data_IF_245038208319
#
_entry.id   IF_245038208319
#
_cell.length_a   1.000
_cell.length_b   1.000
_cell.length_c   1.000
_cell.angle_alpha   90.00
_cell.angle_beta   90.00
_cell.angle_gamma   90.00
#
_symmetry.space_group_name_H-M   'P 1'
#
loop_
_entity.id
_entity.type
_entity.pdbx_description
1 polymer ?
#
# COMPACT_ATOMS: atom_id res chain seq x y z
N UNK A 1 -0.81 38.77 -4.28
CA UNK A 1 0.42 38.16 -3.43
C UNK A 1 1.52 38.51 -4.26
N UNK A 2 1.86 37.63 -5.05
CA UNK A 2 3.10 37.23 -5.83
C UNK A 2 3.06 39.03 -6.64
N UNK A 3 2.29 39.48 -6.90
CA UNK A 3 2.26 40.80 -7.68
C UNK A 3 2.96 41.91 -6.78
N UNK A 4 1.56 42.11 -5.47
CA UNK A 4 2.15 42.99 -4.73
C UNK A 4 3.37 42.88 -4.24
N UNK A 5 3.84 41.82 -3.72
CA UNK A 5 5.37 41.24 -3.45
C UNK A 5 6.24 42.00 -4.39
N UNK A 6 6.21 41.88 -5.98
CA UNK A 6 7.00 42.44 -6.79
C UNK A 6 7.07 44.16 -7.21
N UNK A 7 5.79 44.32 -7.24
CA UNK A 7 5.24 45.96 -6.90
C UNK A 7 6.10 46.97 -5.84
N UNK A 8 6.24 45.68 -4.79
CA UNK A 8 7.26 46.67 -3.42
C UNK A 8 8.21 46.37 -3.89
N UNK A 9 8.79 45.45 -4.29
CA UNK A 9 10.36 45.58 -4.75
C UNK A 9 11.00 46.20 -6.09
N UNK A 10 9.88 46.82 -6.50
CA UNK A 10 10.28 47.32 -7.38
C UNK A 10 9.75 48.91 -7.25
N UNK A 11 9.76 49.52 -6.00
CA UNK A 11 9.09 50.40 -5.50
C UNK A 11 10.69 50.89 -4.78
N UNK A 12 10.96 49.75 -4.26
CA UNK A 12 12.08 49.14 -3.13
C UNK A 12 13.48 49.62 -3.66
N UNK A 13 13.86 49.63 -5.07
CA UNK A 13 14.85 49.07 -5.58
C UNK A 13 14.96 49.57 -7.01
N UNK A 14 15.73 50.95 -6.90
CA UNK A 14 15.18 51.53 -8.13
C UNK A 14 15.98 51.28 -9.50
N UNK A 15 16.97 50.29 -9.89
CA UNK A 15 17.31 49.86 -10.46
C UNK A 15 16.68 48.63 -11.50
N UNK A 16 15.64 47.85 -10.28
CA UNK A 16 14.46 47.07 -11.36
C UNK A 16 13.51 47.84 -12.01
N UNK A 17 13.83 47.70 -13.71
CA UNK A 17 13.21 48.67 -14.52
C UNK A 17 12.37 47.27 -15.32
N UNK A 18 11.82 47.09 -14.93
CA UNK A 18 9.98 46.31 -15.67
C UNK A 18 9.97 46.29 -17.24
N UNK A 19 10.05 45.46 -17.70
CA UNK A 19 9.62 45.68 -19.12
C UNK A 19 9.30 46.03 -19.72
N UNK A 20 7.95 45.99 -18.59
CA UNK A 20 6.65 46.58 -18.65
C UNK A 20 5.64 47.02 -17.81
N UNK A 21 4.78 47.89 -17.66
CA UNK A 21 4.20 48.63 -16.91
C UNK A 21 3.01 47.94 -15.34
N UNK A 22 2.95 46.94 -15.89
CA UNK A 22 1.59 46.33 -15.79
C UNK A 22 1.86 44.84 -15.23
N UNK A 23 1.72 44.08 -14.31
CA UNK A 23 1.89 42.43 -14.30
C UNK A 23 1.37 41.82 -15.69
N UNK A 24 1.31 40.84 -15.61
CA UNK A 24 0.97 40.15 -16.79
C UNK A 24 0.69 38.61 -16.62
N UNK A 25 0.56 38.17 -15.44
CA UNK A 25 0.37 37.23 -15.07
C UNK A 25 -1.33 36.25 -14.88
N UNK A 26 -2.32 37.25 -15.09
CA UNK A 26 -3.62 36.87 -14.91
C UNK A 26 -3.65 36.35 -16.25
N UNK A 27 -3.34 36.49 -17.42
CA UNK A 27 -3.41 36.02 -18.62
C UNK A 27 -2.36 34.85 -18.79
N UNK A 28 -1.66 34.40 -17.50
CA UNK A 28 -0.39 33.32 -18.44
C UNK A 28 -1.00 32.34 -18.02
N UNK A 29 -1.11 31.11 -18.64
CA UNK A 29 -1.26 29.78 -19.01
C UNK A 29 -0.10 29.24 -17.71
N UNK A 30 -1.16 28.38 -16.82
CA UNK A 30 -0.34 27.86 -16.45
C UNK A 30 0.82 26.27 -17.03
N UNK A 31 1.90 25.74 -17.19
CA UNK A 31 1.98 24.58 -17.69
C UNK A 31 1.14 23.65 -17.26
N UNK A 32 1.10 22.67 -18.20
CA UNK A 32 0.20 21.54 -17.92
C UNK A 32 -1.48 21.70 -18.49
N UNK A 33 -1.84 23.61 -18.69
CA UNK A 33 -2.99 23.56 -19.11
C UNK A 33 -3.30 24.38 -20.54
N UNK A 34 -2.38 24.10 -21.49
CA UNK A 34 -2.26 23.94 -22.34
C UNK A 34 -2.98 23.31 -23.75
N UNK A 35 -3.94 23.38 -24.29
CA UNK A 35 -5.04 22.42 -24.97
C UNK A 35 -5.65 20.91 -24.09
N UNK A 36 -5.32 21.28 -22.81
CA UNK A 36 -6.38 20.33 -22.11
C UNK A 36 -7.60 20.83 -22.20
N UNK A 37 -8.70 19.00 -22.74
CA UNK A 37 -9.90 18.96 -22.91
C UNK A 37 -10.35 17.87 -22.02
N UNK A 38 -11.24 17.87 -21.42
CA UNK A 38 -12.24 16.56 -20.76
C UNK A 38 -12.09 15.11 -21.71
N UNK A 39 -12.11 15.06 -22.98
CA UNK A 39 -11.59 14.14 -23.85
C UNK A 39 -9.99 13.77 -24.24
N UNK A 40 -9.26 14.64 -23.75
CA UNK A 40 -7.75 14.39 -24.16
C UNK A 40 -7.31 12.52 -23.57
N UNK A 41 -8.20 12.09 -22.86
CA UNK A 41 -7.35 10.97 -22.04
C UNK A 41 -7.62 10.04 -23.48
N UNK A 42 -8.84 10.13 -24.08
CA UNK A 42 -8.92 9.05 -25.66
C UNK A 42 -8.26 9.16 -25.98
N UNK A 43 -6.91 10.49 -26.48
CA UNK A 43 -6.29 10.09 -27.03
C UNK A 43 -4.91 9.27 -26.23
N UNK A 44 -4.56 9.70 -25.69
CA UNK A 44 -3.93 9.11 -24.42
C UNK A 44 -4.04 7.38 -24.35
N UNK A 45 -5.16 6.96 -24.58
CA UNK A 45 -5.73 5.50 -24.66
C UNK A 45 -4.90 5.28 -26.25
N UNK A 46 -5.58 5.95 -26.75
CA UNK A 46 -5.51 5.50 -28.44
C UNK A 46 -4.08 5.59 -28.94
N UNK A 47 -3.33 6.19 -28.62
CA UNK A 47 -1.98 6.52 -29.15
C UNK A 47 -0.48 5.83 -28.34
N UNK A 48 -1.19 5.61 -27.22
CA UNK A 48 0.31 4.92 -26.44
C UNK A 48 -0.48 3.80 -25.82
N UNK A 49 -1.67 3.50 -25.50
CA UNK A 49 -2.42 2.02 -25.12
C UNK A 49 -2.20 1.64 -23.53
N UNK A 50 -2.54 2.97 -23.09
CA UNK A 50 -2.67 3.55 -21.48
C UNK A 50 -4.06 2.44 -21.07
N UNK A 51 -3.91 2.11 -20.07
CA UNK A 51 -5.27 1.78 -19.14
C UNK A 51 -6.01 3.04 -18.69
N UNK A 52 -7.63 2.92 -19.11
CA UNK A 52 -8.49 4.25 -19.34
C UNK A 52 -8.38 5.18 -18.07
N UNK A 53 -8.50 4.06 -16.67
CA UNK A 53 -8.22 5.17 -15.43
C UNK A 53 -6.94 5.70 -15.32
N UNK A 54 -5.59 4.91 -16.07
CA UNK A 54 -4.62 6.08 -15.60
C UNK A 54 -4.55 7.34 -16.65
N UNK A 55 -4.67 6.65 -18.04
CA UNK A 55 -5.28 8.11 -18.86
C UNK A 55 -5.46 8.93 -18.42
N UNK A 56 -7.01 8.89 -17.95
CA UNK A 56 -7.46 9.83 -17.08
C UNK A 56 -7.02 10.41 -15.53
N UNK A 57 -6.89 9.67 -15.35
CA UNK A 57 -5.31 10.51 -14.11
C UNK A 57 -4.40 11.16 -14.67
N UNK A 58 -3.50 10.80 -15.68
CA UNK A 58 -2.55 11.66 -16.39
C UNK A 58 -3.54 12.88 -16.78
N UNK A 59 -4.49 13.05 -17.71
CA UNK A 59 -5.23 13.77 -18.31
C UNK A 59 -5.79 14.91 -17.25
N UNK A 60 -6.22 14.48 -15.80
CA UNK A 60 -6.52 15.43 -15.07
C UNK A 60 -5.42 15.93 -13.95
N UNK A 61 -4.30 14.99 -13.78
CA UNK A 61 -3.35 15.76 -13.04
C UNK A 61 -1.70 16.50 -14.12
N UNK A 62 -1.87 16.11 -15.19
CA UNK A 62 -0.48 16.70 -15.97
C UNK A 62 -1.32 17.08 -17.00
N UNK A 63 -2.00 17.60 -17.14
CA UNK A 63 -2.83 18.19 -18.51
C UNK A 63 -1.99 17.97 -19.57
N UNK A 64 -1.73 18.80 -20.28
CA UNK A 64 -1.08 18.63 -22.06
C UNK A 64 0.19 18.30 -21.35
N UNK A 65 0.84 17.93 -20.44
CA UNK A 65 2.28 17.00 -20.12
C UNK A 65 1.94 16.05 -19.69
N UNK A 66 0.86 15.16 -20.17
CA UNK A 66 0.16 14.14 -19.71
C UNK A 66 0.76 13.11 -20.99
N UNK A 67 0.99 13.40 -21.97
CA UNK A 67 1.21 13.25 -23.50
C UNK A 67 3.12 12.95 -23.15
N UNK A 68 3.77 13.48 -22.76
CA UNK A 68 5.13 14.15 -22.18
C UNK A 68 5.40 13.07 -21.26
N UNK A 69 4.31 12.47 -20.15
CA UNK A 69 4.71 11.69 -19.04
C UNK A 69 4.36 10.13 -19.79
N UNK A 70 3.25 10.06 -20.56
CA UNK A 70 2.95 8.73 -21.10
C UNK A 70 4.11 8.03 -22.41
N UNK A 71 4.83 9.21 -22.71
CA UNK A 71 6.35 8.91 -23.44
C UNK A 71 7.15 8.52 -22.38
N UNK A 72 7.40 8.57 -21.15
CA UNK A 72 8.20 7.74 -20.60
C UNK A 72 7.71 6.13 -20.12
N UNK A 73 6.87 6.01 -20.00
CA UNK A 73 6.25 4.72 -19.32
C UNK A 73 6.93 3.54 -19.99
N UNK A 74 7.34 2.64 -19.36
CA UNK A 74 8.02 1.32 -20.48
C UNK A 74 6.54 0.40 -20.84
N UNK A 75 6.93 -0.48 -21.34
CA UNK A 75 5.96 -1.36 -21.89
C UNK A 75 5.67 -2.49 -21.17
N UNK A 76 4.56 -2.83 -20.72
CA UNK A 76 4.28 -3.54 -19.98
C UNK A 76 4.04 -5.53 -20.36
N UNK A 77 4.73 -5.26 -21.88
CA UNK A 77 4.81 -6.83 -22.06
C UNK A 77 3.36 -7.82 -22.29
N UNK A 78 2.47 -7.06 -21.73
CA UNK A 78 1.03 -6.94 -21.87
C UNK A 78 0.50 -6.88 -23.32
N UNK A 79 -0.31 -7.66 -23.51
CA UNK A 79 -1.50 -7.44 -25.25
C UNK A 79 -2.33 -5.89 -24.53
N UNK A 80 -2.83 -5.40 -23.24
CA UNK A 80 -3.32 -4.48 -22.56
C UNK A 80 -3.10 -4.35 -21.41
N UNK A 81 -2.79 -3.56 -21.01
CA UNK A 81 -2.42 -1.89 -21.53
C UNK A 81 -1.07 -1.71 -21.60
N UNK A 82 -0.58 -1.66 -22.96
CA UNK A 82 0.76 -1.67 -23.83
C UNK A 82 1.81 -1.02 -22.92
N UNK A 83 1.80 -0.06 -22.51
CA UNK A 83 2.82 0.84 -21.51
C UNK A 83 2.02 1.37 -20.04
N UNK A 84 3.14 1.61 -19.47
CA UNK A 84 2.48 2.46 -17.94
C UNK A 84 2.03 1.03 -17.03
N UNK A 85 3.48 0.80 -16.50
CA UNK A 85 3.30 -0.25 -15.49
C UNK A 85 2.69 0.56 -14.16
N UNK A 86 1.56 0.00 -13.65
CA UNK A 86 1.27 0.36 -12.49
C UNK A 86 2.17 0.11 -10.69
N UNK A 87 2.40 1.27 -10.15
CA UNK A 87 2.79 0.94 -9.05
C UNK A 87 2.51 0.26 -8.09
N UNK A 88 1.17 0.23 -8.20
CA UNK A 88 0.19 0.08 -7.14
C UNK A 88 -1.02 -0.81 -7.76
N UNK A 89 -1.43 -2.02 -7.64
CA UNK A 89 -2.59 -2.42 -8.87
C UNK A 89 -3.74 -1.66 -8.46
N UNK A 90 -4.21 -1.40 -7.39
CA UNK A 90 -5.28 0.08 -7.03
C UNK A 90 -5.48 1.19 -7.41
N UNK A 91 -3.94 1.36 -7.46
CA UNK A 91 -3.97 3.51 -8.14
C UNK A 91 -3.80 3.51 -9.47
N UNK A 92 -3.95 4.11 -9.97
CA UNK A 92 -3.72 4.79 -11.12
C UNK A 92 -2.54 5.26 -11.39
N UNK A 93 -1.07 5.15 -10.39
CA UNK A 93 -0.08 5.55 -10.81
C UNK A 93 1.00 4.61 -11.09
N UNK A 94 1.48 5.38 -12.32
CA UNK A 94 2.78 4.68 -12.94
C UNK A 94 4.06 4.88 -12.71
N UNK A 95 5.21 4.10 -13.44
CA UNK A 95 6.39 4.06 -13.47
C UNK A 95 6.71 5.86 -14.41
N UNK A 96 6.18 5.64 -15.31
CA UNK A 96 6.51 7.25 -16.47
C UNK A 96 6.03 8.15 -15.27
N UNK A 97 5.34 8.73 -14.34
CA UNK A 97 5.15 9.82 -13.19
C UNK A 97 6.12 9.72 -12.15
N UNK A 98 7.37 8.81 -11.81
CA UNK A 98 8.02 8.62 -11.03
C UNK A 98 8.94 9.43 -11.81
N UNK A 99 9.75 8.83 -13.08
CA UNK A 99 10.47 9.38 -14.13
C UNK A 99 10.15 10.64 -14.40
N UNK A 100 8.99 11.37 -14.33
CA UNK A 100 8.68 12.50 -14.48
C UNK A 100 8.88 13.37 -13.37
N UNK A 101 8.48 12.91 -12.31
CA UNK A 101 8.53 14.15 -11.06
C UNK A 101 10.19 13.91 -10.67
N UNK A 102 10.77 12.79 -11.09
CA UNK A 102 12.28 13.59 -10.69
C UNK A 102 13.06 14.31 -11.81
N UNK A 103 11.82 14.27 -13.08
CA UNK A 103 12.90 15.78 -13.92
C UNK A 103 11.92 17.27 -13.44
N UNK A 104 11.11 17.09 -12.32
CA UNK A 104 10.74 17.92 -11.84
C UNK A 104 10.71 18.28 -10.34
N UNK A 105 12.18 17.77 -10.43
CA UNK A 105 12.83 17.73 -9.19
C UNK A 105 12.48 17.68 -8.31
N UNK A 106 11.39 16.12 -7.94
CA UNK A 106 11.40 15.81 -6.85
C UNK A 106 12.95 15.23 -6.61
N UNK A 107 13.72 14.89 -5.56
CA UNK A 107 14.81 14.72 -5.11
C UNK A 107 15.01 13.32 -4.15
N UNK A 108 13.98 13.27 -3.17
CA UNK A 108 13.55 12.49 -2.03
C UNK A 108 12.57 11.89 -2.01
N UNK A 109 12.26 10.73 -1.35
CA UNK A 109 11.36 9.60 -1.38
C UNK A 109 10.10 10.24 -1.35
N UNK A 110 9.70 10.86 0.04
CA UNK A 110 8.80 11.53 0.61
C UNK A 110 8.50 13.00 -0.52
N UNK A 111 9.12 13.35 -1.07
CA UNK A 111 8.79 14.31 -2.35
C UNK A 111 7.66 13.44 -2.92
N UNK A 112 8.05 12.43 -3.88
CA UNK A 112 7.38 11.79 -4.47
C UNK A 112 6.23 10.98 -4.07
N UNK A 113 6.25 10.24 -2.99
CA UNK A 113 5.18 9.60 -2.17
C UNK A 113 3.98 10.98 -1.52
N UNK A 114 4.28 11.75 -1.04
CA UNK A 114 3.37 13.13 -0.54
C UNK A 114 3.08 13.78 -1.22
N UNK A 115 4.31 14.91 -2.44
CA UNK A 115 3.59 15.80 -3.51
C UNK A 115 3.43 15.13 -4.57
N UNK A 116 4.00 14.51 -5.31
CA UNK A 116 3.89 14.15 -6.85
C UNK A 116 2.92 13.28 -6.64
N UNK A 117 2.85 11.86 -6.37
CA UNK A 117 1.75 11.33 -6.25
C UNK A 117 1.15 10.83 -5.46
N UNK A 118 0.98 11.49 -3.78
CA UNK A 118 0.22 11.77 -2.79
C UNK A 118 -0.69 10.59 -2.02
N UNK A 119 0.25 9.39 -2.63
CA UNK A 119 -0.24 8.29 -2.43
C UNK A 119 -0.05 7.97 -0.84
N UNK A 120 0.98 8.78 -0.33
CA UNK A 120 1.38 8.56 1.12
C UNK A 120 -0.21 8.82 2.22
N UNK A 121 -0.90 9.99 1.81
CA UNK A 121 -2.38 10.97 2.22
C UNK A 121 -3.64 9.75 1.73
N UNK A 122 -3.41 9.40 0.52
CA UNK A 122 -4.30 8.52 0.18
C UNK A 122 -4.90 7.19 1.00
N UNK A 123 -3.62 6.52 0.98
CA UNK A 123 -3.23 5.06 1.47
C UNK A 123 -2.14 4.92 2.09
N UNK A 124 -1.71 4.91 3.24
CA UNK A 124 -0.13 5.00 3.95
C UNK A 124 0.09 3.67 3.42
N UNK A 125 -0.46 2.24 3.62
CA UNK A 125 0.06 1.36 3.22
C UNK A 125 -0.02 0.95 2.13
N UNK A 126 -0.51 1.49 1.02
CA UNK A 126 -0.12 1.23 -0.54
C UNK A 126 1.00 1.77 -0.77
N UNK A 127 1.08 2.97 -0.02
CA UNK A 127 2.55 4.11 0.00
C UNK A 127 3.83 3.42 0.36
N UNK A 128 3.50 2.24 1.08
CA UNK A 128 4.64 1.65 2.03
C UNK A 128 5.21 0.62 0.97
N UNK A 129 4.06 -0.45 0.51
CA UNK A 129 4.46 -1.35 -0.44
C UNK A 129 5.03 -0.82 -1.79
N UNK A 130 4.16 0.64 -2.30
CA UNK A 130 4.84 1.40 -3.35
C UNK A 130 6.45 1.79 -3.29
N UNK A 131 6.83 1.68 -2.03
CA UNK A 131 8.27 2.54 -2.03
C UNK A 131 9.24 1.83 -2.37
N UNK A 132 9.34 0.72 -2.27
CA UNK A 132 10.52 0.04 -2.66
C UNK A 132 10.77 0.24 -4.33
N UNK A 133 9.75 -0.16 -5.12
CA UNK A 133 9.84 0.20 -6.63
C UNK A 133 9.77 1.85 -7.07
N UNK A 134 9.12 2.43 -6.18
CA UNK A 134 9.90 3.97 -6.70
C UNK A 134 11.24 4.70 -6.05
N UNK A 135 11.86 4.03 -5.06
CA UNK A 135 13.35 4.43 -5.18
C UNK A 135 13.95 3.64 -5.77
N UNK A 136 13.57 2.58 -6.63
CA UNK A 136 14.69 1.93 -7.17
C UNK A 136 14.60 3.03 -8.23
N UNK A 137 12.74 3.40 -9.10
CA UNK A 137 12.97 3.89 -10.24
C UNK A 137 14.04 5.41 -9.98
N UNK A 138 14.00 5.95 -8.57
CA UNK A 138 14.21 7.05 -9.03
C UNK A 138 16.24 6.97 -8.41
N UNK A 139 16.32 6.10 -8.14
CA UNK A 139 18.10 5.61 -8.24
C UNK A 139 18.43 5.30 -9.83
N UNK A 140 17.32 4.92 -10.37
CA UNK A 140 18.20 4.81 -11.89
C UNK A 140 18.09 5.84 -12.55
N UNK A 141 16.75 7.15 -12.01
CA UNK A 141 17.07 8.41 -13.04
C UNK A 141 18.16 9.56 -12.40
N UNK A 142 18.33 9.36 -10.83
CA UNK A 142 19.40 10.10 -10.17
C UNK A 142 20.59 9.38 -9.78
N UNK A 143 20.90 8.05 -10.48
CA UNK A 143 22.13 7.33 -10.24
C UNK A 143 22.58 7.50 -8.81
N UNK A 144 21.63 6.63 -8.03
CA UNK A 144 21.69 6.42 -6.47
C UNK A 144 22.70 5.42 -6.30
N UNK A 145 23.30 5.30 -5.51
CA UNK A 145 23.98 4.27 -4.42
C UNK A 145 23.30 3.32 -3.85
N UNK A 146 23.36 2.05 -3.47
CA UNK A 146 22.67 1.23 -2.68
C UNK A 146 22.44 1.79 -1.40
N UNK A 147 23.98 2.23 -0.64
CA UNK A 147 23.39 2.81 0.71
C UNK A 147 22.30 4.35 0.88
N UNK A 148 22.21 4.98 -0.60
CA UNK A 148 21.47 6.18 -0.69
C UNK A 148 19.99 5.44 -0.90
N UNK A 149 20.02 4.35 -1.65
CA UNK A 149 18.42 4.12 -2.02
C UNK A 149 17.69 3.34 -0.12
N UNK A 150 18.59 2.86 0.96
CA UNK A 150 18.66 2.93 1.77
C UNK A 150 17.92 3.78 3.03
N UNK A 151 18.93 4.97 2.62
CA UNK A 151 18.54 6.18 3.37
C UNK A 151 17.16 6.86 3.20
N UNK A 152 16.89 6.88 1.59
CA UNK A 152 15.98 7.36 1.60
C UNK A 152 14.63 6.33 1.54
N UNK A 153 14.39 4.76 1.75
CA UNK A 153 13.75 3.95 2.17
C UNK A 153 13.45 3.99 3.69
N UNK A 154 14.42 4.25 4.67
CA UNK A 154 14.32 4.58 5.79
C UNK A 154 13.89 6.39 6.30
N UNK A 155 14.11 7.15 5.53
CA UNK A 155 13.69 8.40 5.55
C UNK A 155 11.94 8.32 5.38
N UNK A 156 11.59 7.85 4.25
CA UNK A 156 10.09 7.74 4.01
C UNK A 156 9.67 6.61 4.71
N UNK A 157 10.08 5.64 5.18
CA UNK A 157 9.23 4.74 6.16
C UNK A 157 9.52 5.58 7.56
N UNK A 158 10.44 6.21 8.12
CA UNK A 158 10.08 7.45 9.07
C UNK A 158 9.00 8.00 8.85
N UNK A 159 8.86 8.94 7.53
CA UNK A 159 7.65 10.03 7.85
C UNK A 159 6.44 9.36 7.14
N UNK A 160 6.33 7.86 6.71
CA UNK A 160 4.91 7.55 6.60
C UNK A 160 4.35 6.92 8.73
N UNK A 161 5.38 6.80 9.14
CA UNK A 161 5.09 6.68 10.62
C UNK A 161 5.00 7.37 11.11
N UNK A 162 5.57 8.55 11.64
CA UNK A 162 5.34 9.54 12.71
C UNK A 162 4.30 10.49 12.16
N UNK A 163 4.50 10.94 10.52
CA UNK A 163 3.61 12.24 9.97
C UNK A 163 2.36 11.67 9.17
N UNK A 164 2.29 10.33 8.50
CA UNK A 164 1.17 10.28 8.10
C UNK A 164 0.24 9.10 8.80
N UNK A 165 0.47 9.03 10.20
CA UNK A 165 -0.30 8.13 10.62
C UNK A 165 -0.25 6.54 11.05
N UNK A 166 0.81 5.92 10.44
CA UNK A 166 0.42 4.28 10.10
C UNK A 166 1.09 4.03 11.71
N UNK A 167 1.83 4.84 12.43
CA UNK A 167 1.45 4.16 14.21
C UNK A 167 0.46 4.91 14.67
N UNK A 168 -0.17 5.71 14.30
CA UNK A 168 -1.08 6.32 15.57
C UNK A 168 -2.62 5.04 15.29
N UNK A 169 -2.61 4.60 13.89
CA UNK A 169 -3.60 3.33 13.63
C UNK A 169 -3.08 2.36 14.50
N UNK A 170 -1.79 1.91 14.56
CA UNK A 170 -1.36 0.96 15.54
C UNK A 170 -1.73 1.45 17.23
N UNK A 171 -1.19 2.18 17.57
CA UNK A 171 -1.18 2.46 18.93
C UNK A 171 -2.45 2.67 19.29
N UNK A 172 -3.97 3.25 18.36
CA UNK A 172 -5.57 2.75 18.57
C UNK A 172 -5.67 1.82 18.40
N UNK A 173 -5.44 0.56 18.44
CA UNK A 173 -5.74 -0.73 18.39
C UNK A 173 -4.95 -1.57 19.35
N UNK A 174 -3.76 -1.36 19.45
CA UNK A 174 -3.09 -1.62 20.60
C UNK A 174 -4.07 -1.28 22.04
N UNK A 175 -4.76 -0.58 21.95
CA UNK A 175 -5.68 0.60 23.30
C UNK A 175 -6.91 -0.44 23.06
N UNK A 176 -7.39 -1.14 21.84
CA UNK A 176 -8.14 -2.41 22.79
C UNK A 176 -7.51 -3.29 24.39
N UNK A 177 -8.40 -2.92 25.11
CA UNK A 177 -8.02 -3.95 26.36
C UNK A 177 -8.51 -5.06 26.25
N UNK A 178 -7.35 -5.79 26.19
CA UNK A 178 -7.42 -7.65 25.74
C UNK A 178 -8.40 -7.76 26.88
N UNK A 179 -9.74 -8.11 26.92
CA UNK A 179 -10.87 -8.45 28.03
C UNK A 179 -11.01 -10.01 27.91
N UNK A 180 -9.58 -10.54 28.14
CA UNK A 180 -9.72 -11.85 27.98
C UNK A 180 -9.03 -12.55 29.34
N UNK A 181 -9.21 -13.09 30.07
CA UNK A 181 -9.36 -13.90 31.25
C UNK A 181 -7.83 -14.55 31.27
N UNK A 182 -6.73 -14.65 32.11
CA UNK A 182 -5.91 -15.83 32.01
C UNK A 182 -5.68 -16.73 31.69
N UNK A 183 -7.19 -17.52 31.88
CA UNK A 183 -7.34 -19.01 30.39
C UNK A 183 -7.67 -18.65 29.83
N UNK A 184 -8.35 -17.98 28.96
CA UNK A 184 -8.58 -17.36 27.89
C UNK A 184 -7.28 -17.43 27.08
N UNK A 185 -6.28 -16.26 27.32
CA UNK A 185 -5.10 -16.09 27.40
C UNK A 185 -4.46 -17.34 27.06
N UNK A 186 -3.93 -17.88 27.77
CA UNK A 186 -3.83 -19.55 27.44
C UNK A 186 -4.06 -20.67 26.68
N UNK A 187 -5.49 -20.63 26.15
CA UNK A 187 -6.08 -20.99 25.44
C UNK A 187 -6.08 -20.75 24.14
N UNK A 188 -6.08 -19.53 23.88
CA UNK A 188 -5.95 -19.10 22.62
C UNK A 188 -4.54 -18.73 21.94
N UNK A 189 -3.50 -18.59 23.11
CA UNK A 189 -2.46 -19.19 22.68
C UNK A 189 -2.08 -20.72 21.74
N UNK A 190 -2.56 -21.86 22.78
CA UNK A 190 -2.49 -22.93 22.52
C UNK A 190 -3.03 -22.87 21.13
N UNK A 191 -4.37 -22.62 20.38
CA UNK A 191 -4.84 -22.33 19.50
C UNK A 191 -3.86 -22.37 18.21
N UNK A 192 -3.13 -21.04 18.52
CA UNK A 192 -2.24 -20.14 17.71
C UNK A 192 -0.64 -21.01 17.92
N UNK A 193 -0.45 -22.28 18.06
CA UNK A 193 0.47 -22.61 18.44
C UNK A 193 0.38 -23.89 17.35
N UNK A 194 -0.79 -24.15 17.36
CA UNK A 194 -1.36 -25.31 16.71
C UNK A 194 -1.75 -24.97 15.29
N UNK A 195 -1.78 -23.84 14.60
CA UNK A 195 -2.32 -23.45 13.39
C UNK A 195 -0.85 -22.75 12.93
N UNK A 196 0.49 -22.31 13.89
CA UNK A 196 1.73 -22.17 13.98
C UNK A 196 2.27 -23.61 13.58
N UNK A 197 2.75 -24.38 12.28
CA UNK A 197 3.03 -25.87 12.59
C UNK A 197 4.28 -25.91 12.52
N UNK A 198 4.98 -24.53 12.14
CA UNK A 198 6.57 -25.04 12.01
C UNK A 198 7.07 -24.12 13.12
N UNK A 199 6.30 -23.43 14.16
CA UNK A 199 6.58 -23.02 15.49
C UNK A 199 7.33 -21.26 15.21
N UNK A 200 7.07 -20.67 13.91
CA UNK A 200 8.01 -19.17 13.49
C UNK A 200 7.41 -18.22 14.51
N UNK A 201 6.21 -18.40 15.29
CA UNK A 201 5.87 -17.54 16.09
C UNK A 201 4.90 -16.79 15.04
N UNK A 202 4.34 -16.45 14.02
CA UNK A 202 3.38 -15.77 13.36
C UNK A 202 3.06 -17.14 12.23
N UNK A 203 1.72 -16.74 11.98
CA UNK A 203 0.79 -17.55 10.81
C UNK A 203 0.76 -16.89 9.84
N UNK A 204 1.34 -18.14 8.60
CA UNK A 204 1.52 -17.79 7.33
C UNK A 204 0.24 -18.16 6.70
N UNK A 205 0.11 -17.34 5.30
CA UNK A 205 -1.44 -17.82 4.67
C UNK A 205 -1.24 -19.14 4.09
N UNK A 206 0.23 -19.71 3.88
CA UNK A 206 0.28 -21.24 3.28
C UNK A 206 0.26 -22.29 4.78
N UNK A 207 0.19 -22.20 6.11
CA UNK A 207 -0.12 -22.26 7.33
C UNK A 207 -1.86 -22.32 7.53
N UNK A 208 -2.52 -21.02 7.18
CA UNK A 208 -4.19 -20.94 7.31
C UNK A 208 -4.57 -22.03 5.74
N UNK A 209 -3.89 -21.85 4.73
CA UNK A 209 -4.31 -22.92 3.31
C UNK A 209 -4.62 -24.00 3.87
N UNK A 210 -3.18 -24.34 5.01
CA UNK A 210 -3.17 -26.12 5.35
C UNK A 210 -4.41 -26.43 6.06
N UNK A 211 -4.35 -25.64 6.65
CA UNK A 211 -5.16 -25.79 8.34
C UNK A 211 -6.45 -26.12 7.49
N UNK A 212 -7.07 -25.29 6.71
CA UNK A 212 -8.25 -25.70 5.80
C UNK A 212 -8.72 -26.96 5.20
N UNK A 213 -7.11 -27.03 4.62
CA UNK A 213 -7.52 -28.41 4.01
C UNK A 213 -7.58 -29.92 5.02
N UNK A 214 -7.00 -29.32 5.63
CA UNK A 214 -6.73 -30.70 7.14
C UNK A 214 -8.38 -30.68 7.62
N UNK A 215 -9.23 -29.58 7.67
CA UNK A 215 -10.51 -29.37 8.04
C UNK A 215 -11.29 -30.05 7.19
N UNK A 216 -11.08 -29.94 5.76
CA UNK A 216 -12.11 -30.62 4.86
C UNK A 216 -12.67 -29.67 4.02
N UNK A 217 -12.25 -28.42 3.71
CA UNK A 217 -12.52 -27.19 3.32
C UNK A 217 -11.73 -26.60 2.31
N UNK A 218 -12.31 -26.92 0.86
CA UNK A 218 -11.55 -25.92 -0.25
C UNK A 218 -11.84 -24.54 -0.05
N UNK A 219 -10.56 -23.92 0.24
CA UNK A 219 -10.58 -22.25 0.08
C UNK A 219 -9.86 -22.08 -1.21
N UNK A 220 -10.15 -21.02 -2.06
CA UNK A 220 -9.66 -20.17 -3.00
C UNK A 220 -8.45 -19.40 -2.66
N UNK A 221 -7.46 -19.12 -3.48
CA UNK A 221 -6.50 -18.22 -3.39
C UNK A 221 -7.01 -16.76 -2.44
N UNK A 222 -7.91 -16.36 -3.55
CA UNK A 222 -8.26 -14.93 -3.19
C UNK A 222 -9.23 -15.03 -1.80
N UNK A 223 -10.01 -15.93 -1.65
CA UNK A 223 -10.46 -16.13 -0.14
C UNK A 223 -9.91 -16.28 1.53
N UNK A 224 -8.29 -17.28 1.11
CA UNK A 224 -7.43 -16.63 1.96
C UNK A 224 -6.54 -15.55 2.04
N UNK A 225 -6.41 -14.65 0.85
CA UNK A 225 -6.61 -13.34 0.93
C UNK A 225 -7.25 -12.64 1.76
N UNK A 226 -8.29 -12.92 1.36
CA UNK A 226 -9.44 -12.18 2.33
C UNK A 226 -9.30 -12.04 4.08
N UNK A 227 -9.78 -13.71 4.09
CA UNK A 227 -9.13 -14.21 5.49
C UNK A 227 -8.38 -13.71 6.50
N UNK A 228 -7.09 -13.69 5.88
CA UNK A 228 -5.61 -13.07 5.86
C UNK A 228 -5.60 -11.59 6.32
N UNK A 229 -6.49 -10.57 5.22
CA UNK A 229 -7.01 -9.38 5.52
C UNK A 229 -7.82 -8.98 6.47
N UNK A 230 -8.50 -9.73 7.09
CA UNK A 230 -9.65 -9.50 7.87
C UNK A 230 -8.59 -9.97 9.89
N UNK A 231 -7.27 -9.90 9.89
CA UNK A 231 -6.73 -10.27 11.13
C UNK A 231 -5.30 -8.99 11.14
N UNK A 232 -4.59 -9.41 9.73
CA UNK A 232 -3.31 -9.21 9.13
C UNK A 232 -3.61 -7.23 9.11
N UNK A 233 -3.56 -7.06 10.50
CA UNK A 233 -4.09 -5.51 10.86
C UNK A 233 -2.47 -4.70 10.15
N UNK A 234 -1.38 -4.84 10.11
CA UNK A 234 0.10 -4.43 9.61
C UNK A 234 0.05 -4.95 8.46
N UNK A 235 -0.69 -5.48 7.62
CA UNK A 235 -0.47 -6.01 6.39
C UNK A 235 0.84 -6.41 5.77
N UNK A 236 1.66 -7.04 6.47
CA UNK A 236 2.64 -7.79 6.06
C UNK A 236 2.87 -9.56 5.92
N UNK A 237 1.65 -9.30 5.72
CA UNK A 237 1.30 -10.84 4.88
C UNK A 237 1.23 -12.15 5.67
N UNK A 238 1.38 -11.84 7.35
CA UNK A 238 1.43 -12.75 8.43
C UNK A 238 0.37 -12.25 9.41
N UNK A 239 -0.09 -13.45 10.19
CA UNK A 239 -0.91 -13.15 11.86
C UNK A 239 0.29 -13.24 12.78
N UNK A 240 0.63 -11.95 13.25
CA UNK A 240 1.19 -12.56 14.49
C UNK A 240 -0.30 -12.89 15.81
N UNK A 241 0.91 -12.69 16.83
CA UNK A 241 -0.05 -13.51 18.22
C UNK A 241 -0.98 -12.39 18.93
N UNK A 242 0.10 -11.75 19.04
CA UNK A 242 -0.94 -9.89 19.05
C UNK A 242 -2.60 -9.42 18.58
N UNK A 243 -2.02 -9.51 16.86
CA UNK A 243 -3.19 -9.47 16.26
C UNK A 243 -4.20 -10.57 16.68
N UNK A 244 -3.64 -11.54 16.92
CA UNK A 244 -4.69 -13.16 16.78
C UNK A 244 -5.60 -12.76 18.18
N UNK A 245 -4.70 -12.47 18.97
CA UNK A 245 -5.22 -12.20 20.66
C UNK A 245 -6.44 -10.67 20.49
N UNK A 246 -6.25 -9.72 19.96
CA UNK A 246 -7.02 -8.87 19.81
C UNK A 246 -7.97 -8.81 19.20
N UNK A 247 -8.06 -9.94 17.62
CA UNK A 247 -9.36 -10.23 16.94
C UNK A 247 -10.25 -11.38 18.15
N UNK A 248 -9.75 -12.30 18.90
CA UNK A 248 -10.71 -13.05 19.62
C UNK A 248 -10.71 -12.31 21.11
N UNK A 249 -10.66 -10.98 20.99
CA UNK A 249 -11.05 -10.01 22.18
C UNK A 249 -11.87 -9.38 21.51
N UNK A 250 -12.14 -8.97 20.00
CA UNK A 250 -13.08 -8.32 19.85
C UNK A 250 -14.46 -9.18 19.28
N UNK A 251 -14.20 -10.66 19.22
CA UNK A 251 -15.40 -11.52 18.78
C UNK A 251 -15.54 -11.50 20.58
N UNK A 252 -15.42 -11.60 21.03
CA UNK A 252 -16.10 -12.13 22.73
C UNK A 252 -16.26 -10.27 23.24
N UNK A 253 -16.19 -9.48 22.93
CA UNK A 253 -16.73 -8.33 22.93
C UNK A 253 -17.89 -8.13 22.37
N UNK A 254 -17.92 -8.94 21.52
CA UNK A 254 -19.19 -8.79 20.61
C UNK A 254 -19.32 -7.53 18.91
N UNK A 255 -17.79 -6.74 19.28
CA UNK A 255 -17.50 -5.64 18.59
C UNK A 255 -17.33 -6.81 16.79
N UNK A 256 -17.18 -7.66 16.76
CA UNK A 256 -16.77 -8.80 15.37
C UNK A 256 -17.89 -9.67 15.71
N UNK A 257 -19.21 -9.82 15.27
CA UNK A 257 -20.00 -10.99 14.92
C UNK A 257 -19.37 -12.07 14.41
N UNK A 258 -18.90 -11.99 13.24
CA UNK A 258 -18.19 -13.06 12.94
C UNK A 258 -17.07 -12.90 11.67
N UNK A 259 -16.24 -14.29 11.93
CA UNK A 259 -14.75 -13.97 11.68
C UNK A 259 -14.76 -15.69 10.86
N UNK A 260 -14.44 -15.13 9.31
CA UNK A 260 -14.12 -16.98 9.08
C UNK A 260 -12.75 -17.64 9.86
N UNK A 261 -11.54 -16.65 10.09
CA UNK A 261 -10.46 -17.00 10.59
C UNK A 261 -11.14 -17.91 12.52
N UNK A 262 -11.55 -17.27 12.92
CA UNK A 262 -12.15 -17.85 14.23
C UNK A 262 -12.67 -18.89 14.14
N UNK A 263 -13.96 -19.41 12.96
CA UNK A 263 -14.03 -20.61 13.16
C UNK A 263 -13.46 -21.55 12.47
N UNK A 264 -12.08 -21.25 11.78
CA UNK A 264 -10.91 -22.10 11.38
C UNK A 264 -10.05 -22.79 12.87
N UNK A 265 -9.90 -21.85 13.16
CA UNK A 265 -8.73 -21.96 14.22
C UNK A 265 -9.75 -22.67 15.83
N UNK A 266 -11.05 -22.63 15.73
CA UNK A 266 -11.94 -23.63 16.30
C UNK A 266 -11.86 -24.81 15.76
N UNK A 267 -12.18 -24.95 14.77
CA UNK A 267 -12.50 -26.21 13.94
C UNK A 267 -10.96 -27.02 14.36
N UNK A 268 -10.01 -26.14 13.72
CA UNK A 268 -8.72 -27.10 13.60
C UNK A 268 -8.61 -27.92 15.31
N UNK A 269 -8.65 -27.11 16.30
CA UNK A 269 -8.76 -27.68 17.99
C UNK A 269 -9.29 -28.76 17.85
N UNK A 270 -10.84 -29.03 17.31
CA UNK A 270 -11.50 -30.24 17.49
C UNK A 270 -10.48 -30.89 16.79
N UNK A 271 -10.49 -31.23 15.59
CA UNK A 271 -9.66 -31.90 14.82
C UNK A 271 -8.69 -32.60 15.20
N UNK A 272 -7.81 -31.41 16.47
CA UNK A 272 -6.55 -32.24 16.82
C UNK A 272 -7.30 -33.11 18.33
N UNK A 273 -8.22 -32.32 18.50
CA UNK A 273 -8.51 -33.44 20.01
C UNK A 273 -9.65 -34.97 19.46
N UNK A 274 -9.59 -34.73 18.10
CA UNK A 274 -10.68 -36.03 17.68
C UNK A 274 -9.24 -36.75 17.01
N UNK A 275 -7.97 -36.79 16.89
CA UNK A 275 -6.99 -37.09 16.23
C UNK A 275 -5.99 -37.93 17.38
N UNK A 276 -5.77 -36.97 18.44
CA UNK A 276 -5.26 -37.51 19.85
C UNK A 276 -6.16 -38.53 20.68
N UNK A 277 -7.55 -38.32 20.39
CA UNK A 277 -8.28 -39.49 21.49
C UNK A 277 -8.05 -40.99 20.04
N UNK A 278 -8.05 -41.47 18.97
CA UNK A 278 -7.55 -42.05 18.06
C UNK A 278 -6.39 -43.04 18.76
N UNK A 279 -6.23 -43.62 19.96
CA UNK A 279 -4.70 -44.43 20.10
C UNK A 279 -4.97 -45.71 18.97
N UNK A 280 -3.61 -45.73 18.53
CA UNK A 280 -3.67 -46.76 17.49
C UNK A 280 -3.28 -47.90 17.74
N UNK A 281 -3.43 -48.39 19.13
CA UNK A 281 -3.22 -49.60 20.09
C UNK A 281 -4.79 -50.57 19.87
N UNK A 282 -5.15 -51.00 18.81
CA UNK A 282 -6.00 -52.13 18.66
C UNK A 282 -5.40 -52.57 17.14
N UNK A 283 -4.60 -52.87 17.11
CA UNK A 283 -3.96 -54.05 15.67
C UNK A 283 -3.12 -54.89 16.21
N UNK A 284 -3.12 -55.57 17.80
CA UNK A 284 -2.94 -57.00 18.12
C UNK A 284 -4.07 -57.81 17.93
N UNK A 285 -4.30 -58.45 16.51
CA UNK A 285 -4.68 -59.63 16.72
C UNK A 285 -3.87 -60.81 16.22
N UNK A 286 -3.52 -61.54 17.20
CA UNK A 286 -3.19 -63.16 17.02
C UNK A 286 -4.04 -64.04 16.41
N UNK A 287 -4.05 -64.81 15.33
CA UNK A 287 -3.59 -66.20 15.40
C UNK A 287 -3.13 -66.88 14.48
#
# INVERSE_FOLDING_TARGET
>A
MAQETIDAAIKAIPELKPKKPECQTDGLQLEGSHGWTPTMYIRLVQDFGLECEVAQHLATSYGDRAFAVAKLANLTGKRWPVIGNKIHPEFPYIDAEIRYGVREYAVTAVDMIARRLRLAFLNVQAAQEALPTIVNIMAEELNWSDDEKKKQLEMAHNFLATEMGMSVNRASRDKIPITLSQEEVKMYVKRFQILDHDHKGYVSINDIRRSMKNTGENVTGDELHEILKEIDTNMNGQVELDEYLQMMSALKSGHISHSRFARMAELEEVHNKVQSKISVERSGGGF
#
